data_IF_285213768529
#
_entry.id   IF_285213768529
#
_cell.length_a   1.000
_cell.length_b   1.000
_cell.length_c   1.000
_cell.angle_alpha   90.00
_cell.angle_beta   90.00
_cell.angle_gamma   90.00
#
_symmetry.space_group_name_H-M   'P 1'
#
loop_
_entity.id
_entity.type
_entity.pdbx_description
1 polymer ?
#
# COMPACT_ATOMS: atom_id res chain seq x y z
N UNK A 1 -6.73 -21.77 -13.17
CA UNK A 1 -7.05 -20.26 -13.85
C UNK A 1 -8.53 -20.90 -13.71
N UNK A 2 -9.32 -20.15 -13.43
CA UNK A 2 -10.69 -20.05 -13.98
C UNK A 2 -11.15 -19.09 -15.19
N UNK A 3 -12.16 -19.56 -15.55
CA UNK A 3 -12.50 -18.08 -16.77
C UNK A 3 -13.11 -16.86 -16.00
N UNK A 4 -13.81 -16.93 -15.13
CA UNK A 4 -13.72 -15.43 -14.26
C UNK A 4 -12.57 -14.70 -13.57
N UNK A 5 -11.86 -15.16 -13.31
CA UNK A 5 -10.35 -14.49 -13.45
C UNK A 5 -10.00 -13.77 -14.53
N UNK A 6 -10.04 -14.61 -15.99
CA UNK A 6 -9.43 -13.64 -17.35
C UNK A 6 -10.66 -12.52 -17.56
N UNK A 7 -12.08 -12.59 -17.15
CA UNK A 7 -13.20 -12.07 -17.00
C UNK A 7 -12.82 -10.02 -16.39
N UNK A 8 -12.09 -10.75 -15.02
CA UNK A 8 -11.84 -9.65 -14.15
C UNK A 8 -10.49 -8.84 -14.93
N UNK A 9 -9.51 -9.60 -14.75
CA UNK A 9 -8.14 -9.04 -15.46
C UNK A 9 -8.72 -8.44 -16.54
N UNK A 10 -9.34 -9.05 -17.62
CA UNK A 10 -9.38 -8.10 -18.93
C UNK A 10 -10.63 -6.66 -18.71
N UNK A 11 -11.49 -6.76 -17.50
CA UNK A 11 -11.92 -5.64 -16.98
C UNK A 11 -11.60 -4.68 -16.19
N UNK A 12 -10.54 -5.10 -16.01
CA UNK A 12 -9.41 -3.73 -15.35
C UNK A 12 -8.72 -3.20 -16.53
N UNK A 13 -8.08 -4.32 -17.49
CA UNK A 13 -6.82 -3.84 -18.42
C UNK A 13 -7.93 -2.54 -19.31
N UNK A 14 -9.29 -3.00 -19.48
CA UNK A 14 -9.91 -2.41 -20.31
C UNK A 14 -10.54 -1.11 -19.80
N UNK A 15 -10.86 -0.90 -18.23
CA UNK A 15 -10.74 0.47 -18.14
C UNK A 15 -10.02 1.06 -18.06
N UNK A 16 -8.07 0.41 -17.85
CA UNK A 16 -7.12 1.51 -18.08
C UNK A 16 -6.93 1.93 -19.64
N UNK A 17 -7.59 1.51 -20.41
CA UNK A 17 -7.07 1.12 -21.70
C UNK A 17 -8.28 2.47 -22.21
N UNK A 18 -9.64 1.68 -21.79
CA UNK A 18 -10.84 3.38 -22.26
C UNK A 18 -10.92 4.33 -22.47
N UNK A 19 -10.27 5.12 -20.75
CA UNK A 19 -10.47 6.90 -20.57
C UNK A 19 -10.01 7.34 -21.66
N UNK A 20 -11.16 7.76 -22.47
CA UNK A 20 -11.16 8.78 -23.81
C UNK A 20 -10.23 10.20 -23.26
N UNK A 21 -9.52 10.37 -24.58
CA UNK A 21 -8.89 11.73 -24.77
C UNK A 21 -9.11 13.19 -24.38
N UNK A 22 -8.80 13.03 -23.33
CA UNK A 22 -9.13 14.87 -22.73
C UNK A 22 -8.52 15.26 -21.38
N UNK A 23 -7.64 14.75 -20.61
CA UNK A 23 -6.94 15.59 -19.53
C UNK A 23 -5.68 14.58 -19.83
N UNK A 24 -4.47 15.35 -20.23
CA UNK A 24 -3.16 15.27 -19.65
C UNK A 24 -2.79 14.05 -18.02
N UNK A 25 -3.13 13.07 -18.67
CA UNK A 25 -2.81 11.43 -17.29
C UNK A 25 -1.64 12.48 -16.97
N UNK A 26 -1.41 13.13 -15.74
CA UNK A 26 0.22 13.65 -15.42
C UNK A 26 0.08 12.12 -14.25
N UNK A 27 1.38 11.17 -15.04
CA UNK A 27 1.92 10.21 -14.67
C UNK A 27 2.88 10.47 -13.50
N UNK A 28 2.64 10.12 -12.39
CA UNK A 28 3.78 10.49 -11.55
C UNK A 28 5.05 9.29 -11.27
N UNK A 29 6.11 9.86 -10.90
CA UNK A 29 7.51 9.01 -10.76
C UNK A 29 7.73 8.79 -9.23
N UNK A 30 8.32 7.90 -9.09
CA UNK A 30 8.92 7.71 -8.09
C UNK A 30 10.50 8.47 -7.98
N UNK A 31 11.18 9.47 -7.31
CA UNK A 31 12.35 10.07 -7.41
C UNK A 31 13.55 9.28 -6.61
N UNK A 32 14.59 9.65 -6.83
CA UNK A 32 15.73 8.32 -6.87
C UNK A 32 15.87 8.48 -5.32
N UNK A 33 15.21 8.83 -4.29
CA UNK A 33 15.29 8.97 -2.97
C UNK A 33 14.50 7.97 -2.56
N UNK A 34 12.98 7.84 -3.53
CA UNK A 34 11.66 7.01 -3.17
C UNK A 34 12.50 5.36 -3.53
N UNK A 35 12.94 5.38 -4.91
CA UNK A 35 13.93 4.15 -5.40
C UNK A 35 14.89 3.51 -4.20
N UNK A 36 15.54 4.40 -3.80
CA UNK A 36 16.74 3.55 -2.72
C UNK A 36 16.09 3.31 -1.59
N UNK A 37 15.23 3.50 -1.27
CA UNK A 37 14.07 3.08 -0.14
C UNK A 37 13.27 2.03 -0.03
N UNK A 38 13.21 1.17 -1.47
CA UNK A 38 13.08 0.41 -2.24
C UNK A 38 14.01 -0.82 -1.73
N UNK A 39 15.19 -0.37 -1.85
CA UNK A 39 16.58 -1.66 -1.06
C UNK A 39 15.74 -2.50 -0.44
N UNK A 40 16.38 -3.56 -0.78
CA UNK A 40 16.02 -4.48 0.45
C UNK A 40 14.48 -5.33 0.68
N UNK A 41 13.27 -4.45 0.17
CA UNK A 41 11.67 -4.59 -0.59
C UNK A 41 11.89 -6.30 -0.82
N UNK A 42 10.85 -6.69 -0.85
CA UNK A 42 10.70 -7.83 -1.66
C UNK A 42 10.21 -7.13 -2.72
N UNK A 43 10.54 -8.45 -4.41
CA UNK A 43 10.54 -7.45 -5.34
C UNK A 43 8.33 -7.43 -5.42
N UNK A 44 7.72 -8.12 -5.33
CA UNK A 44 6.57 -7.94 -5.17
C UNK A 44 6.18 -6.57 -5.16
N UNK A 45 6.57 -6.68 -4.04
CA UNK A 45 5.94 -5.45 -3.04
C UNK A 45 6.95 -4.03 -3.84
N UNK A 46 8.01 -3.85 -4.52
CA UNK A 46 8.62 -2.71 -5.49
C UNK A 46 8.04 -2.69 -6.39
N UNK A 47 7.84 -3.78 -7.57
CA UNK A 47 6.49 -4.14 -8.66
C UNK A 47 5.71 -3.28 -8.48
N UNK A 48 4.81 -3.53 -7.29
CA UNK A 48 3.06 -3.06 -7.00
C UNK A 48 3.42 -1.29 -6.68
N UNK A 49 4.45 -1.15 -5.76
CA UNK A 49 4.60 0.58 -5.58
C UNK A 49 4.73 1.35 -6.78
N UNK A 50 5.71 0.91 -7.80
CA UNK A 50 6.56 1.14 -9.18
C UNK A 50 5.12 1.20 -10.09
N UNK A 51 4.00 0.44 -10.30
CA UNK A 51 3.17 0.59 -11.05
C UNK A 51 1.95 1.48 -10.48
N UNK A 52 1.42 1.60 -9.15
CA UNK A 52 0.83 1.90 -8.73
C UNK A 52 1.09 3.41 -8.67
N UNK A 53 2.30 4.49 -7.97
CA UNK A 53 2.46 5.78 -9.21
C UNK A 53 1.88 6.12 -9.87
N UNK A 54 2.35 5.25 -11.32
CA UNK A 54 1.99 5.69 -12.62
C UNK A 54 0.32 5.95 -12.55
N UNK A 55 -0.92 5.15 -11.95
CA UNK A 55 -2.13 5.51 -11.84
C UNK A 55 -2.57 5.98 -10.76
N UNK A 56 -1.98 6.26 -9.78
CA UNK A 56 -2.26 7.10 -8.48
C UNK A 56 -2.43 8.42 -8.95
N UNK A 57 -4.00 8.72 -8.28
CA UNK A 57 -4.58 10.67 -8.27
C UNK A 57 -3.60 11.45 -7.60
N UNK A 58 -2.89 10.73 -6.53
CA UNK A 58 -2.18 11.05 -5.87
C UNK A 58 -0.85 10.84 -5.71
N UNK A 59 -0.23 12.15 -5.90
CA UNK A 59 1.29 11.61 -6.15
C UNK A 59 2.21 11.10 -4.76
N UNK A 60 2.97 10.55 -4.45
CA UNK A 60 3.17 9.41 -3.10
C UNK A 60 5.00 9.39 -3.29
N UNK A 61 5.54 9.28 -2.32
CA UNK A 61 6.91 8.99 -2.48
C UNK A 61 7.23 7.49 -1.35
N UNK A 62 8.10 6.72 -1.69
CA UNK A 62 8.61 6.20 -0.16
C UNK A 62 9.22 6.89 0.41
N UNK A 63 8.86 6.82 2.06
CA UNK A 63 9.99 6.94 3.23
C UNK A 63 10.22 6.18 4.23
N UNK A 64 9.50 4.94 3.78
CA UNK A 64 10.33 3.95 4.66
C UNK A 64 9.59 2.55 3.85
N UNK A 65 11.28 1.28 4.00
CA UNK A 65 11.08 0.10 3.15
C UNK A 65 11.79 -0.60 4.57
N UNK A 66 12.92 -1.32 4.15
CA UNK A 66 13.73 -1.87 4.97
C UNK A 66 13.93 -1.28 6.31
N UNK A 67 14.14 -1.61 6.96
CA UNK A 67 14.80 -1.40 8.65
C UNK A 67 15.15 -2.31 9.29
N UNK A 68 16.35 -2.03 10.19
CA UNK A 68 17.77 -2.75 10.69
C UNK A 68 16.59 -2.92 12.10
N UNK A 69 17.23 -4.27 12.92
CA UNK A 69 16.62 -4.33 14.09
C UNK A 69 17.16 -3.22 15.03
N UNK A 70 17.83 -2.88 14.89
CA UNK A 70 18.22 -1.04 16.09
C UNK A 70 17.52 -0.72 15.75
N UNK A 71 17.20 0.07 14.21
CA UNK A 71 16.27 1.19 14.08
C UNK A 71 15.07 0.70 14.33
N UNK A 72 14.39 -0.48 14.60
CA UNK A 72 13.10 -1.06 14.87
C UNK A 72 13.05 -1.36 16.82
N UNK A 73 14.08 -1.01 17.29
CA UNK A 73 14.25 -1.09 18.72
C UNK A 73 14.09 0.25 19.41
N UNK A 74 14.74 0.95 18.41
CA UNK A 74 14.35 2.64 18.97
C UNK A 74 13.39 3.24 18.58
N UNK A 75 12.53 2.32 17.22
CA UNK A 75 11.07 2.83 17.28
C UNK A 75 9.98 2.61 18.65
N UNK A 76 10.34 1.46 18.92
CA UNK A 76 9.73 0.71 20.11
C UNK A 76 10.10 1.69 21.18
N UNK A 77 11.55 1.82 21.73
CA UNK A 77 11.89 2.66 22.72
C UNK A 77 11.10 4.05 22.48
N UNK A 78 10.72 4.55 21.53
CA UNK A 78 10.13 5.90 21.57
C UNK A 78 8.61 5.66 21.49
N UNK A 79 8.36 4.78 21.59
CA UNK A 79 6.49 4.32 21.15
C UNK A 79 5.75 4.75 20.16
N UNK A 80 7.04 4.80 18.92
CA UNK A 80 6.65 4.76 17.12
C UNK A 80 6.24 3.78 17.07
N UNK A 81 6.62 2.67 17.98
CA UNK A 81 6.34 1.01 17.20
C UNK A 81 5.60 0.53 18.32
N UNK A 82 5.02 -0.47 17.99
CA UNK A 82 3.98 -1.16 19.46
C UNK A 82 4.93 -2.55 19.57
N UNK A 83 5.76 -3.03 18.10
CA UNK A 83 6.19 -4.64 18.28
C UNK A 83 7.79 -4.68 17.68
N UNK A 84 8.53 -5.99 17.79
CA UNK A 84 9.24 -5.74 17.20
C UNK A 84 9.21 -6.90 16.12
N UNK A 85 8.07 -7.53 16.08
CA UNK A 85 7.63 -8.42 14.90
C UNK A 85 7.29 -7.35 13.98
N UNK A 86 8.01 -6.46 13.09
CA UNK A 86 7.52 -5.57 11.82
C UNK A 86 8.03 -6.31 10.72
N UNK A 87 7.02 -5.97 10.03
CA UNK A 87 7.12 -6.58 8.65
C UNK A 87 8.18 -5.28 7.76
N UNK A 88 9.11 -4.75 8.47
CA UNK A 88 9.67 -3.62 7.78
C UNK A 88 10.99 -4.53 8.19
N UNK A 89 11.17 -5.39 9.33
CA UNK A 89 12.15 -5.90 8.70
C UNK A 89 12.85 -7.40 7.85
N UNK A 90 13.65 -8.05 7.77
CA UNK A 90 14.10 -9.13 6.72
C UNK A 90 13.24 -10.05 7.29
N UNK A 91 12.09 -10.72 6.73
CA UNK A 91 11.79 -11.73 6.85
C UNK A 91 12.14 -12.70 6.51
N UNK A 92 11.97 -14.31 7.50
CA UNK A 92 12.73 -14.98 7.71
C UNK A 92 12.57 -16.08 6.43
N UNK A 93 11.74 -16.05 6.13
CA UNK A 93 10.92 -16.71 4.74
C UNK A 93 11.69 -16.12 3.42
N UNK A 94 12.02 -14.79 3.34
CA UNK A 94 12.46 -14.66 1.84
C UNK A 94 14.07 -13.81 1.88
N UNK A 95 14.27 -12.99 3.24
CA UNK A 95 15.28 -12.56 3.72
C UNK A 95 15.17 -10.88 3.16
N UNK A 96 13.97 -10.69 2.63
CA UNK A 96 13.42 -9.48 2.56
C UNK A 96 12.61 -8.60 3.65
N UNK A 97 12.37 -7.00 3.43
CA UNK A 97 11.20 -6.70 4.01
C UNK A 97 10.00 -6.54 3.18
N UNK A 98 8.44 -6.97 4.34
CA UNK A 98 7.38 -6.92 3.12
C UNK A 98 6.45 -5.84 3.70
N UNK A 99 7.18 -4.74 3.92
CA UNK A 99 6.91 -3.43 3.82
C UNK A 99 7.34 -2.17 3.54
N UNK A 100 6.11 -1.78 3.13
CA UNK A 100 6.97 0.11 2.89
C UNK A 100 5.58 1.31 3.62
N UNK A 101 6.12 2.33 4.05
CA UNK A 101 5.75 3.31 4.39
C UNK A 101 5.58 4.71 3.26
N UNK A 102 4.45 4.95 2.98
CA UNK A 102 4.16 6.02 1.55
C UNK A 102 3.79 6.91 2.02
N UNK A 103 4.50 8.29 1.43
CA UNK A 103 3.95 9.84 1.88
C UNK A 103 3.56 10.21 0.69
N UNK A 104 2.09 11.03 1.06
CA UNK A 104 1.31 11.34 0.41
C UNK A 104 1.64 12.95 -0.49
N UNK A 105 1.75 13.27 -1.50
CA UNK A 105 2.42 14.73 -1.62
C UNK A 105 0.96 15.78 -2.22
N UNK A 106 0.74 16.75 -1.98
CA UNK A 106 -0.57 17.78 -2.77
C UNK A 106 1.06 19.03 -2.96
N UNK A 107 1.20 18.78 -4.46
CA UNK A 107 1.85 19.53 -5.25
C UNK A 107 3.51 18.95 -4.47
N UNK A 108 4.47 19.84 -4.16
CA UNK A 108 5.35 20.00 -2.98
C UNK A 108 5.69 19.61 -1.67
N UNK A 109 4.55 20.12 -0.96
CA UNK A 109 3.79 19.52 0.41
C UNK A 109 3.74 18.34 0.65
N UNK A 110 4.31 17.84 1.51
CA UNK A 110 3.95 16.22 2.06
C UNK A 110 2.77 16.31 3.20
N UNK A 111 1.83 15.43 3.07
CA UNK A 111 0.37 15.58 3.27
C UNK A 111 0.13 14.28 4.26
N UNK A 112 -0.24 14.09 5.60
CA UNK A 112 -1.13 13.12 6.07
C UNK A 112 -2.87 12.70 6.36
N UNK A 113 -3.19 13.24 5.59
CA UNK A 113 -4.31 13.42 5.39
C UNK A 113 -4.74 12.21 4.53
N UNK A 114 -5.72 11.79 5.88
CA UNK A 114 -6.17 10.55 5.15
C UNK A 114 -7.26 10.12 3.95
N UNK A 115 -8.10 10.88 3.49
CA UNK A 115 -8.30 10.98 2.52
C UNK A 115 -7.42 10.38 0.90
N UNK A 116 -6.07 11.41 1.13
CA UNK A 116 -5.22 11.00 0.03
C UNK A 116 -4.58 9.01 0.06
N UNK A 117 -4.50 8.82 1.38
CA UNK A 117 -4.04 7.87 1.54
C UNK A 117 -5.28 6.72 0.94
N UNK A 118 -6.45 7.18 1.36
CA UNK A 118 -7.93 6.05 0.31
C UNK A 118 -7.12 6.01 -1.11
N UNK A 119 -7.13 7.24 -1.92
CA UNK A 119 -6.87 7.37 -3.16
C UNK A 119 -5.31 6.00 -3.28
N UNK A 120 -4.54 6.34 -2.89
CA UNK A 120 -2.99 5.78 -2.93
C UNK A 120 -3.30 4.60 -2.55
N UNK A 121 -4.12 3.65 -1.83
CA UNK A 121 -4.39 2.47 -1.72
C UNK A 121 -5.96 2.14 -2.65
N UNK A 122 -6.19 2.17 -2.97
CA UNK A 122 -6.88 2.19 -4.23
C UNK A 122 -5.60 1.71 -5.61
N UNK A 123 -4.81 2.60 -5.76
CA UNK A 123 -3.34 2.28 -6.94
C UNK A 123 -2.52 1.20 -6.07
N UNK A 124 -2.45 1.08 -5.02
CA UNK A 124 -1.97 0.24 -4.80
C UNK A 124 -2.69 -0.90 -4.82
N UNK A 125 -3.69 -1.39 -4.56
CA UNK A 125 -4.36 -2.35 -4.72
C UNK A 125 -4.85 -3.05 -5.93
N UNK A 126 -5.29 -1.90 -7.07
CA UNK A 126 -4.91 -2.19 -8.59
C UNK A 126 -3.59 -3.07 -9.28
N UNK A 127 -2.48 -2.56 -9.00
CA UNK A 127 -1.37 -2.91 -8.83
C UNK A 127 -1.07 -4.40 -8.15
N UNK A 128 -1.36 -4.87 -7.04
CA UNK A 128 -1.50 -5.91 -6.55
C UNK A 128 -2.20 -7.32 -7.03
N UNK A 129 -3.20 -6.81 -7.43
CA UNK A 129 -4.56 -7.48 -8.52
C UNK A 129 -3.06 -8.05 -9.79
N UNK A 130 -2.64 -7.16 -10.25
CA UNK A 130 -1.96 -7.24 -11.68
C UNK A 130 -1.00 -8.20 -10.86
N UNK A 131 -0.03 -8.00 -10.12
CA UNK A 131 0.87 -8.64 -9.50
C UNK A 131 0.66 -10.15 -8.86
N UNK A 132 -0.37 -10.42 -8.51
CA UNK A 132 -1.04 -11.36 -8.16
C UNK A 132 -0.83 -11.45 -6.90
N UNK A 133 -0.67 -10.79 -5.64
CA UNK A 133 -0.30 -10.53 -5.00
C UNK A 133 -0.93 -10.05 -3.24
N UNK A 134 -1.01 -10.51 -2.21
CA UNK A 134 -2.01 -9.87 -0.88
C UNK A 134 -1.04 -8.85 -0.64
N UNK A 135 -1.95 -7.86 -0.12
CA UNK A 135 -1.59 -6.45 0.25
C UNK A 135 -2.39 -6.48 1.46
N UNK A 136 -2.31 -6.26 2.59
CA UNK A 136 -2.75 -5.08 3.19
C UNK A 136 -2.48 -3.89 3.62
N UNK A 137 -2.90 -2.86 3.93
CA UNK A 137 -3.25 -1.68 4.16
C UNK A 137 -3.42 -1.08 5.69
N UNK A 138 -2.53 -0.39 6.14
CA UNK A 138 -2.82 -0.06 7.70
C UNK A 138 -4.31 1.02 7.92
N UNK A 139 -4.91 1.74 7.00
CA UNK A 139 -6.45 1.81 6.94
C UNK A 139 -7.13 0.81 7.13
N UNK A 140 -6.91 -0.62 7.06
CA UNK A 140 -8.01 -1.82 7.37
C UNK A 140 -6.79 -3.27 7.57
N UNK A 141 -6.76 -3.87 8.49
CA UNK A 141 -6.07 -4.61 8.87
C UNK A 141 -6.30 -6.02 8.73
N UNK A 142 -7.89 -6.00 9.10
CA UNK A 142 -8.30 -6.97 9.07
C UNK A 142 -9.03 -8.10 7.80
N UNK A 143 -8.48 -7.64 6.80
CA UNK A 143 -8.55 -7.91 5.07
C UNK A 143 -7.79 -7.54 4.35
N UNK A 144 -6.67 -8.25 2.99
CA UNK A 144 -6.03 -7.75 2.28
C UNK A 144 -7.12 -6.64 1.30
N UNK A 145 -6.25 -5.88 0.57
CA UNK A 145 -6.76 -4.88 -0.38
C UNK A 145 -7.58 -5.75 -1.36
N UNK A 146 -7.03 -6.76 -2.12
CA UNK A 146 -7.34 -7.29 -3.06
C UNK A 146 -8.67 -7.99 -3.32
N UNK A 147 -8.97 -8.80 -1.76
CA UNK A 147 -10.05 -9.16 -1.33
C UNK A 147 -11.30 -8.33 -1.16
N UNK A 148 -11.23 -7.03 -1.39
CA UNK A 148 -12.30 -6.15 -1.46
C UNK A 148 -12.88 -5.62 -2.70
N UNK A 149 -13.42 -5.73 -3.13
CA UNK A 149 -14.39 -5.03 -4.29
C UNK A 149 -14.57 -3.77 -4.26
N UNK A 150 -15.48 -2.83 -3.18
CA UNK A 150 -15.09 -1.65 -3.38
C UNK A 150 -14.48 -0.54 -3.05
N UNK A 151 -14.22 0.25 -2.86
CA UNK A 151 -12.89 1.33 -2.80
C UNK A 151 -12.16 1.18 -1.55
N UNK A 152 -10.71 1.34 -1.03
CA UNK A 152 -10.41 1.31 -0.36
C UNK A 152 -10.63 2.57 0.61
N UNK A 153 -11.63 3.32 0.75
CA UNK A 153 -11.85 4.40 2.01
C UNK A 153 -13.60 3.59 2.36
N UNK A 154 -13.84 2.68 1.70
CA UNK A 154 -15.14 1.65 2.33
C UNK A 154 -14.45 0.91 3.11
N UNK A 155 -13.71 0.03 2.55
CA UNK A 155 -12.37 -0.92 3.58
C UNK A 155 -12.14 -0.35 4.30
N UNK A 156 -12.42 0.82 4.60
CA UNK A 156 -11.46 1.24 6.27
C UNK A 156 -12.44 1.65 7.02
N UNK A 157 -13.85 1.96 6.18
CA UNK A 157 -15.04 2.41 7.06
C UNK A 157 -15.56 1.20 7.74
N UNK A 158 -15.30 0.02 6.96
CA UNK A 158 -15.89 -1.64 7.65
C UNK A 158 -14.80 -2.06 8.78
N UNK A 159 -13.22 -1.68 8.49
CA UNK A 159 -12.15 -1.63 9.48
C UNK A 159 -12.88 -0.91 10.63
N UNK A 160 -13.42 0.56 10.98
CA UNK A 160 -13.59 1.00 12.22
C UNK A 160 -14.91 0.64 12.39
N UNK A 161 -15.98 0.26 11.74
CA UNK A 161 -17.05 -0.02 12.16
C UNK A 161 -16.97 -1.62 13.03
N UNK A 162 -16.36 -2.74 12.23
CA UNK A 162 -15.47 -3.81 12.95
C UNK A 162 -15.07 -3.63 14.37
N UNK A 163 -14.08 -3.18 14.45
CA UNK A 163 -13.52 -2.42 15.75
C UNK A 163 -14.25 -1.86 16.20
N UNK A 164 -15.10 -1.38 16.33
CA UNK A 164 -16.42 -0.28 17.17
C UNK A 164 -17.21 -1.05 17.81
N UNK A 165 -17.75 -1.88 17.53
CA UNK A 165 -18.61 -3.01 17.16
C UNK A 165 -18.58 -4.44 18.63
N UNK A 166 -16.59 -4.77 18.39
CA UNK A 166 -15.77 -5.18 19.64
C UNK A 166 -15.32 -4.53 20.82
N UNK A 167 -15.63 -3.18 20.60
CA UNK A 167 -15.48 -2.15 21.97
C UNK A 167 -14.32 -1.67 22.02
N UNK A 168 -13.49 -1.80 20.71
CA UNK A 168 -12.22 -1.38 20.70
C UNK A 168 -11.55 -0.07 19.88
N UNK A 169 -10.90 0.59 20.00
CA UNK A 169 -10.42 1.74 19.17
C UNK A 169 -9.63 0.79 18.11
N UNK A 170 -9.97 1.49 16.54
CA UNK A 170 -9.79 1.27 15.54
C UNK A 170 -7.68 2.09 15.19
N UNK A 171 -6.92 1.24 14.89
CA UNK A 171 -5.49 1.65 14.86
C UNK A 171 -5.55 1.87 13.46
N UNK A 172 -5.40 3.40 12.78
CA UNK A 172 -5.34 3.15 11.08
C UNK A 172 -3.95 4.06 11.12
N UNK A 173 -3.04 3.26 10.36
CA UNK A 173 -2.07 3.67 9.88
C UNK A 173 -1.65 4.03 7.96
N UNK A 174 -2.62 4.79 7.86
CA UNK A 174 -2.42 5.24 6.49
C UNK A 174 -1.50 5.27 5.72
N UNK A 175 -0.04 5.63 6.04
CA UNK A 175 1.41 5.25 4.86
C UNK A 175 1.55 3.74 5.09
N UNK A 176 1.14 2.85 5.62
CA UNK A 176 1.71 1.44 6.00
C UNK A 176 1.31 0.63 5.02
N UNK A 177 1.89 -0.16 4.23
CA UNK A 177 1.15 -1.29 3.32
C UNK A 177 2.49 -2.46 3.34
N UNK A 178 2.00 -3.44 3.56
CA UNK A 178 2.21 -4.75 3.48
C UNK A 178 1.94 -6.25 2.60
N UNK A 179 2.88 -6.98 2.30
CA UNK A 179 2.78 -8.35 1.87
C UNK A 179 2.03 -9.14 2.68
N UNK A 180 1.16 -9.87 2.39
CA UNK A 180 0.74 -11.13 2.86
C UNK A 180 1.17 -12.34 2.12
N UNK A 181 2.55 -12.77 2.49
CA UNK A 181 3.36 -13.79 1.85
C UNK A 181 3.52 -14.59 2.93
N UNK A 182 3.34 -15.95 3.19
CA UNK A 182 3.75 -17.14 4.15
C UNK A 182 5.35 -17.61 3.66
#
# INVERSE_FOLDING_TARGET
>A
MSAQEDILCRHYHTQIIGQKRGKKNMSFTLSSRSLSKLEGVHESLVNIVKEAIKVSKVDFGVICGTRTKSEQAELVKKGASKTMNSRHLPQESTGKSHAVDLMAYVGSRASWELNLYDDIADAIKAAAVMEGVDVTWGGAWHKPLNDWKGTSADLMNEYIDLRRGQGRKPFIDGPHFQLEIN
#
